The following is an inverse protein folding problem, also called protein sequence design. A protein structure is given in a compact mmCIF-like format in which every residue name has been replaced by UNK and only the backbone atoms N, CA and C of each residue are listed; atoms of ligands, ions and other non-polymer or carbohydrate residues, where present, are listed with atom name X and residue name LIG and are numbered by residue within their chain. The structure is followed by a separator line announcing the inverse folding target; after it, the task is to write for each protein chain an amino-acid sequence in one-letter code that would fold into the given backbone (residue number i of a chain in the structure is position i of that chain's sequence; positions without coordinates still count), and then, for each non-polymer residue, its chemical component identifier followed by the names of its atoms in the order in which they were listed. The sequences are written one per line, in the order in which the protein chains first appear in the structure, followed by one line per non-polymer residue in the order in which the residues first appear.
data_IF_915732050543
#
_entry.id   IF_915732050543
#
_cell.length_a   1.000
_cell.length_b   1.000
_cell.length_c   1.000
_cell.angle_alpha   90.00
_cell.angle_beta   90.00
_cell.angle_gamma   90.00
#
_symmetry.space_group_name_H-M   'P 1'
#
loop_
_entity.id
_entity.type
_entity.pdbx_description
1 polymer ?
#
# COMPACT_ATOMS: atom_id res chain seq x y z
N UNK A 1 -9.12 1.18 5.95
CA UNK A 1 -8.85 -0.40 6.70
C UNK A 1 -7.46 -0.38 6.33
N UNK A 2 -7.10 -1.95 7.40
CA UNK A 2 -5.91 -1.76 7.11
C UNK A 2 -5.00 -3.41 7.98
N UNK A 3 -4.31 -3.82 6.98
CA UNK A 3 -3.12 -5.07 7.34
C UNK A 3 -2.28 -4.83 8.02
N UNK A 4 -1.95 -5.80 8.91
CA UNK A 4 -0.62 -6.11 9.76
C UNK A 4 -0.15 -7.02 9.85
N UNK A 5 1.31 -7.13 9.97
CA UNK A 5 2.29 -7.71 9.68
C UNK A 5 3.56 -7.84 10.39
N UNK A 6 4.31 -8.76 10.25
CA UNK A 6 5.87 -8.57 11.43
C UNK A 6 6.71 -8.23 10.31
N UNK A 7 6.67 -7.79 9.14
CA UNK A 7 7.58 -7.45 8.49
C UNK A 7 8.21 -5.77 9.06
N UNK A 8 9.04 -5.50 9.18
CA UNK A 8 9.47 -4.13 9.31
C UNK A 8 10.19 -3.25 7.96
N UNK A 9 10.01 -4.11 7.25
CA UNK A 9 9.91 -3.07 5.44
C UNK A 9 9.57 -2.37 5.38
N UNK A 10 8.99 -1.13 5.37
CA UNK A 10 8.65 -0.12 4.81
C UNK A 10 8.42 -0.52 3.48
N UNK A 11 6.99 -0.45 2.61
CA UNK A 11 6.55 -0.77 1.53
C UNK A 11 6.74 0.82 0.52
N UNK A 12 7.45 0.58 -0.88
CA UNK A 12 7.79 1.62 -1.60
C UNK A 12 7.02 1.85 -2.72
N UNK A 13 6.08 3.03 -3.01
CA UNK A 13 5.48 2.92 -4.04
C UNK A 13 6.74 2.81 -5.36
N UNK A 14 6.30 1.71 -6.51
CA UNK A 14 7.39 1.57 -7.40
C UNK A 14 6.50 1.94 -8.94
N UNK A 15 6.85 3.32 -8.86
CA UNK A 15 5.96 3.67 -10.54
C UNK A 15 6.97 3.30 -11.54
N UNK A 16 8.27 2.69 -11.19
CA UNK A 16 9.14 2.19 -11.96
C UNK A 16 8.75 1.05 -13.19
N UNK A 17 7.53 0.23 -13.12
CA UNK A 17 7.54 -1.09 -13.69
C UNK A 17 6.75 -0.90 -14.89
N UNK A 18 7.90 -0.56 -15.95
CA UNK A 18 7.86 -0.49 -17.74
C UNK A 18 6.66 -1.77 -18.19
N UNK A 19 5.36 -1.94 -17.39
CA UNK A 19 4.61 -3.20 -17.94
C UNK A 19 5.29 -4.70 -17.54
N UNK A 20 6.37 -4.54 -17.56
CA UNK A 20 7.01 -6.24 -18.00
C UNK A 20 7.30 -6.95 -16.50
N UNK A 21 7.20 -6.09 -15.41
CA UNK A 21 7.61 -6.70 -14.07
C UNK A 21 5.95 -7.67 -13.46
N UNK A 22 6.01 -8.55 -13.57
CA UNK A 22 4.69 -9.27 -12.35
C UNK A 22 4.36 -8.76 -10.76
N UNK A 23 5.79 -8.05 -10.64
CA UNK A 23 5.55 -8.20 -9.09
C UNK A 23 5.75 -6.50 -8.86
N UNK A 24 5.26 -6.40 -7.43
CA UNK A 24 5.04 -4.88 -7.51
C UNK A 24 4.05 -3.69 -7.62
N UNK A 25 3.62 -4.43 -8.22
CA UNK A 25 1.75 -3.47 -8.40
C UNK A 25 1.12 -3.12 -7.21
N UNK A 26 1.21 -3.55 -6.24
CA UNK A 26 0.24 -3.57 -5.54
C UNK A 26 0.38 -2.43 -4.34
N UNK A 27 1.24 -1.54 -4.50
CA UNK A 27 1.10 -0.71 -3.80
C UNK A 27 0.89 0.74 -4.80
N UNK A 28 0.62 0.06 -6.09
CA UNK A 28 0.34 1.26 -6.93
C UNK A 28 -1.37 1.25 -7.22
N UNK A 29 -1.74 -0.06 -6.76
CA UNK A 29 -3.39 0.00 -7.03
C UNK A 29 -4.11 0.36 -5.96
N UNK A 30 -3.33 0.25 -4.31
CA UNK A 30 -3.50 0.99 -3.25
C UNK A 30 -3.64 2.52 -3.60
N UNK A 31 -2.30 3.28 -3.98
CA UNK A 31 -2.45 4.48 -4.49
C UNK A 31 -3.31 4.87 -5.30
N UNK A 32 -4.19 4.62 -6.11
CA UNK A 32 -5.06 4.88 -7.20
C UNK A 32 -6.51 4.75 -7.01
N UNK A 33 -6.28 3.51 -5.58
CA UNK A 33 -7.89 3.60 -5.38
C UNK A 33 -8.28 3.91 -4.31
N UNK A 34 -7.23 4.44 -3.81
CA UNK A 34 -7.73 5.20 -1.87
C UNK A 34 -7.29 6.62 -2.19
N UNK A 35 -8.11 7.39 -1.32
CA UNK A 35 -7.73 8.46 -0.89
C UNK A 35 -6.61 9.39 -0.41
N UNK A 36 -6.50 8.14 0.80
CA UNK A 36 -4.94 8.03 1.63
C UNK A 36 -4.91 7.09 1.97
N UNK A 37 -3.19 6.75 1.96
CA UNK A 37 -2.84 5.46 2.87
C UNK A 37 -1.78 5.58 3.24
N UNK A 38 -0.99 4.71 4.27
CA UNK A 38 0.24 4.98 5.27
C UNK A 38 0.57 3.77 5.52
N UNK A 39 1.80 4.24 6.13
CA UNK A 39 2.48 2.79 7.07
C UNK A 39 2.67 3.18 8.10
N UNK A 40 2.26 2.25 9.17
CA UNK A 40 2.93 2.92 10.43
C UNK A 40 4.12 1.59 11.02
N UNK A 41 4.97 2.01 11.75
CA UNK A 41 5.83 0.89 12.37
C UNK A 41 5.72 0.75 14.05
N UNK A 42 5.29 -0.78 14.19
CA UNK A 42 5.49 -0.97 15.41
C UNK A 42 6.95 -1.78 15.73
N UNK A 43 6.99 -1.49 17.20
CA UNK A 43 8.30 -2.76 17.58
C UNK A 43 8.51 -3.96 16.76
N UNK A 44 7.46 -5.01 16.48
CA UNK A 44 7.26 -5.89 15.84
C UNK A 44 6.82 -6.15 14.89
N UNK A 45 6.43 -5.07 13.81
CA UNK A 45 6.01 -5.07 12.58
C UNK A 45 5.42 -3.63 12.24
N UNK A 46 4.48 -3.44 11.16
CA UNK A 46 4.21 -2.81 10.51
C UNK A 46 2.55 -3.07 10.26
N UNK A 47 1.72 -1.73 10.41
CA UNK A 47 0.89 -2.22 9.51
C UNK A 47 0.78 -0.63 8.34
N UNK A 48 0.23 -1.24 7.39
CA UNK A 48 -0.31 -0.70 5.71
C UNK A 48 -1.21 -0.54 6.22
N UNK A 49 -2.31 0.71 5.98
CA UNK A 49 -3.82 0.96 5.98
C UNK A 49 -3.83 2.09 4.79
N UNK A 50 -5.53 2.13 4.65
CA UNK A 50 -5.74 2.85 3.61
C UNK A 50 -7.12 3.29 3.76
N UNK A 51 -7.31 4.50 3.35
CA UNK A 51 -8.48 4.95 2.99
C UNK A 51 -9.35 4.84 1.76
N UNK A 52 -10.25 4.44 1.44
CA UNK A 52 -11.11 4.54 0.15
C UNK A 52 -11.64 5.51 -0.28
N UNK A 53 -11.82 5.80 -1.97
CA UNK A 53 -12.32 7.21 -2.46
C UNK A 53 -13.52 6.43 -2.00
N UNK A 54 -14.85 7.55 -1.82
CA UNK A 54 -15.74 7.24 -2.15
C UNK A 54 -16.28 7.45 -3.36
N UNK A 55 -16.88 6.41 -3.78
CA UNK A 55 -17.45 5.94 -4.86
C UNK A 55 -18.77 6.30 -4.91
N UNK A 56 -18.83 7.75 -5.87
CA UNK A 56 -20.47 8.55 -5.76
C UNK A 56 -21.24 7.57 -6.59
N UNK A 57 -22.14 7.04 -6.20
CA UNK A 57 -22.97 6.18 -6.46
C UNK A 57 -23.97 6.60 -7.44
#
# INVERSE_FOLDING_TARGET
MGVVDRSRTIPILRTDSKGDRLRGRGLLLVDTLTDEWGTELYRWGKQVWAELKETEA
#
